data_IF_957176332190
#
_entry.id   IF_957176332190
#
_cell.length_a   1.000
_cell.length_b   1.000
_cell.length_c   1.000
_cell.angle_alpha   90.00
_cell.angle_beta   90.00
_cell.angle_gamma   90.00
#
_symmetry.space_group_name_H-M   'P 1'
#
loop_
_entity.id
_entity.type
_entity.pdbx_description
1 polymer ?
#
# COMPACT_ATOMS: atom_id res chain seq x y z
N UNK A 1 1.28 -2.65 -21.09
CA UNK A 1 0.50 -4.35 -20.35
C UNK A 1 1.24 -4.56 -19.25
N UNK A 2 1.33 -4.35 -18.61
CA UNK A 2 1.67 -5.07 -17.44
C UNK A 2 0.90 -5.70 -16.65
N UNK A 3 0.77 -7.07 -17.01
CA UNK A 3 0.38 -8.60 -16.35
C UNK A 3 0.83 -8.43 -14.98
N UNK A 4 0.20 -8.21 -13.88
CA UNK A 4 0.01 -8.63 -12.35
C UNK A 4 0.26 -10.31 -12.24
N UNK A 5 1.37 -10.82 -12.18
CA UNK A 5 1.63 -11.89 -12.33
C UNK A 5 1.97 -12.20 -10.74
N UNK A 6 1.20 -13.11 -9.99
CA UNK A 6 1.16 -13.28 -8.29
C UNK A 6 2.62 -13.52 -8.10
N UNK A 7 3.60 -12.23 -7.78
CA UNK A 7 4.43 -12.28 -7.04
C UNK A 7 4.85 -12.59 -5.53
N UNK A 8 4.56 -14.07 -5.50
CA UNK A 8 5.25 -14.44 -3.71
C UNK A 8 6.30 -14.29 -3.45
N UNK A 9 7.55 -13.01 -3.72
CA UNK A 9 8.61 -12.46 -3.37
C UNK A 9 8.16 -12.02 -2.12
N UNK A 10 9.10 -12.50 -1.44
CA UNK A 10 9.83 -11.74 -0.02
C UNK A 10 10.41 -10.74 -0.38
N UNK A 11 10.05 -9.40 0.01
CA UNK A 11 10.93 -8.29 -0.06
C UNK A 11 11.11 -7.79 1.60
N UNK A 12 12.44 -7.51 2.05
CA UNK A 12 13.15 -6.62 2.95
C UNK A 12 13.71 -5.38 2.54
N UNK A 13 12.63 -4.35 2.65
CA UNK A 13 13.26 -2.66 2.58
C UNK A 13 13.36 -1.32 3.85
N UNK A 14 14.58 -0.53 3.70
CA UNK A 14 15.12 0.03 4.72
C UNK A 14 14.81 1.70 4.18
N UNK A 15 14.04 2.39 5.05
CA UNK A 15 13.98 3.61 4.91
C UNK A 15 14.45 4.17 6.08
N UNK A 16 15.82 5.39 5.80
CA UNK A 16 16.07 6.42 6.42
C UNK A 16 15.18 7.40 7.06
N UNK A 17 14.62 8.10 8.08
CA UNK A 17 13.99 9.10 8.15
C UNK A 17 14.31 9.99 8.79
N UNK A 18 14.94 11.37 8.01
CA UNK A 18 15.06 12.56 8.33
C UNK A 18 14.38 13.57 9.09
N UNK A 19 13.07 13.43 8.43
CA UNK A 19 12.06 14.46 9.10
C UNK A 19 10.79 13.72 9.60
N UNK A 20 10.59 12.70 9.53
CA UNK A 20 8.65 12.10 9.11
C UNK A 20 9.10 11.07 10.26
N UNK A 21 7.86 10.92 10.97
CA UNK A 21 7.85 9.06 12.10
C UNK A 21 7.27 8.14 10.79
N UNK A 22 7.99 6.93 10.83
CA UNK A 22 7.17 5.45 9.74
C UNK A 22 6.97 4.58 11.10
N UNK A 23 5.46 4.48 10.78
CA UNK A 23 4.64 3.39 11.91
C UNK A 23 4.48 2.26 11.27
N UNK A 24 5.34 1.31 11.39
CA UNK A 24 4.85 0.27 10.75
C UNK A 24 3.64 -0.55 11.66
N UNK A 25 2.49 -0.61 10.93
CA UNK A 25 1.30 -1.43 11.33
C UNK A 25 1.43 -2.50 12.34
N UNK A 26 0.69 -2.67 13.45
CA UNK A 26 0.42 -4.16 14.63
C UNK A 26 0.09 -4.80 13.25
N UNK A 27 1.41 -6.01 13.66
CA UNK A 27 1.07 -7.68 12.98
C UNK A 27 -0.03 -7.76 13.84
N UNK A 28 -1.33 -7.83 12.70
CA UNK A 28 -2.47 -9.05 13.68
C UNK A 28 -2.31 -10.78 12.75
N UNK A 29 -2.17 -11.84 13.87
CA UNK A 29 -2.44 -12.90 13.47
C UNK A 29 -0.79 -12.86 12.67
N UNK A 30 0.40 -12.26 12.45
CA UNK A 30 1.44 -12.33 12.11
C UNK A 30 1.67 -12.02 10.50
N UNK A 31 0.46 -11.23 10.27
CA UNK A 31 0.36 -11.18 9.09
C UNK A 31 -0.46 -9.76 8.52
N UNK A 32 0.16 -9.10 7.43
CA UNK A 32 -0.70 -7.18 7.24
C UNK A 32 -0.91 -7.44 5.87
N UNK A 33 -2.37 -7.25 5.56
CA UNK A 33 -2.74 -7.30 3.98
C UNK A 33 -2.69 -6.19 4.04
N UNK A 34 -2.19 -5.43 2.49
CA UNK A 34 -2.09 -3.69 2.37
C UNK A 34 -2.48 -3.40 1.21
N UNK A 35 -3.34 -3.06 0.85
CA UNK A 35 -3.84 -2.42 -0.49
C UNK A 35 -2.87 -1.45 -1.62
N UNK A 36 -2.66 -1.92 -2.70
CA UNK A 36 -2.52 -0.99 -3.11
C UNK A 36 -1.40 0.53 -3.11
N UNK A 37 -2.73 1.27 -2.77
CA UNK A 37 -2.60 2.82 -2.80
C UNK A 37 -2.21 2.66 -0.74
N UNK A 38 -2.89 1.70 -0.14
CA UNK A 38 -1.89 1.34 1.23
C UNK A 38 -0.11 1.31 1.53
N UNK A 39 -0.06 0.69 0.36
CA UNK A 39 1.33 0.06 0.05
C UNK A 39 2.03 1.68 -0.33
N UNK A 40 1.48 2.14 -1.20
CA UNK A 40 2.64 3.39 -1.79
C UNK A 40 2.64 4.19 -0.81
N UNK A 41 1.28 4.73 -0.15
CA UNK A 41 1.12 6.01 0.94
C UNK A 41 2.28 5.43 1.71
N UNK A 42 2.36 4.26 2.40
CA UNK A 42 3.88 4.10 3.41
C UNK A 42 4.92 4.10 2.54
N UNK A 43 5.10 4.01 1.43
CA UNK A 43 6.80 3.55 1.40
C UNK A 43 7.29 5.30 0.73
N UNK A 44 5.36 5.96 0.39
CA UNK A 44 5.94 7.74 -0.02
C UNK A 44 6.07 8.40 1.37
N UNK A 45 5.96 7.35 2.53
CA UNK A 45 5.62 8.34 4.04
C UNK A 45 4.57 8.98 4.85
N UNK A 46 3.41 8.90 4.18
CA UNK A 46 2.63 9.40 3.77
C UNK A 46 1.77 8.75 5.32
N UNK A 47 0.81 9.17 6.14
CA UNK A 47 -0.24 8.66 7.04
C UNK A 47 -0.79 7.71 6.43
N UNK A 48 -0.75 6.00 5.84
CA UNK A 48 -0.81 5.04 5.42
C UNK A 48 -2.39 4.50 5.84
N UNK A 49 -2.43 4.67 7.33
CA UNK A 49 -4.08 4.25 8.02
C UNK A 49 -5.38 5.33 7.70
N UNK A 50 -4.89 6.47 7.34
CA UNK A 50 -6.15 7.48 6.36
C UNK A 50 -6.23 6.88 5.03
N UNK A 51 -5.32 6.49 4.62
CA UNK A 51 -5.53 5.61 2.93
C UNK A 51 -6.75 4.68 3.12
N UNK A 52 -7.76 5.07 2.83
CA UNK A 52 -9.19 4.12 2.06
C UNK A 52 -9.72 4.06 0.92
N UNK A 53 -8.98 2.75 0.49
CA UNK A 53 -9.45 2.59 -0.91
C UNK A 53 -11.05 2.80 -0.73
N UNK A 54 -11.20 3.62 -1.68
CA UNK A 54 -12.53 4.01 -2.28
C UNK A 54 -13.00 3.04 -3.42
N UNK A 55 -14.43 2.86 -3.06
CA UNK A 55 -15.03 1.82 -4.57
C UNK A 55 -15.43 2.25 -5.00
N UNK A 56 -14.35 2.94 -6.37
CA UNK A 56 -14.58 3.76 -7.39
C UNK A 56 -15.26 2.60 -8.27
N UNK A 57 -16.28 2.62 -8.68
CA UNK A 57 -17.06 2.06 -9.70
C UNK A 57 -16.21 2.27 -10.91
N UNK A 58 -16.14 1.46 -11.56
CA UNK A 58 -15.26 2.20 -12.72
C UNK A 58 -16.06 2.72 -13.94
N UNK A 59 -16.20 4.08 -14.38
CA UNK A 59 -16.75 4.76 -15.00
C UNK A 59 -17.14 3.80 -15.86
N UNK A 60 -18.50 4.00 -16.31
CA UNK A 60 -19.93 3.11 -17.51
C UNK A 60 -19.43 4.47 -18.49
N UNK A 61 -18.29 3.33 -19.60
CA UNK A 61 -17.60 4.46 -21.03
C UNK A 61 -19.24 4.71 -21.97
N UNK A 62 -19.51 5.86 -21.36
CA UNK A 62 -20.18 6.38 -22.42
C UNK A 62 -19.70 6.31 -23.51
N UNK A 63 -20.38 5.47 -24.79
CA UNK A 63 -20.29 5.31 -26.00
C UNK A 63 -20.74 6.15 -26.67
#
# INVERSE_FOLDING_TARGET
>A
MVRETMANGLVMAYKRLEQHSFTWPAVKDGMMMLSHAQFEALFAGLDWRRVRALDVRAPEAVE
#
